data_IF_015228045156
#
_entry.id   IF_015228045156
#
_cell.length_a   1.000
_cell.length_b   1.000
_cell.length_c   1.000
_cell.angle_alpha   90.00
_cell.angle_beta   90.00
_cell.angle_gamma   90.00
#
_symmetry.space_group_name_H-M   'P 1'
#
loop_
_entity.id
_entity.type
_entity.pdbx_description
1 polymer ?
#
# COMPACT_ATOMS: atom_id res chain seq x y z
N UNK A 1 9.65 5.04 25.37
CA UNK A 1 8.68 3.92 24.76
C UNK A 1 9.42 4.20 22.80
N UNK A 2 9.08 2.73 22.46
CA UNK A 2 9.36 2.82 21.19
C UNK A 2 7.98 2.52 19.56
N UNK A 3 8.03 2.88 19.73
CA UNK A 3 6.27 2.42 18.57
C UNK A 3 6.99 1.91 17.44
N UNK A 4 6.33 0.42 17.20
CA UNK A 4 6.32 -0.71 16.58
C UNK A 4 5.61 -0.02 14.98
N UNK A 5 6.77 -0.46 14.49
CA UNK A 5 5.96 -0.50 12.39
C UNK A 5 5.77 -1.77 12.02
N UNK A 6 4.97 -1.56 11.21
CA UNK A 6 4.97 -2.81 9.98
C UNK A 6 4.61 -2.52 8.60
N UNK A 7 5.62 -2.69 7.58
CA UNK A 7 5.55 -2.79 6.32
C UNK A 7 4.79 -3.68 5.52
N UNK A 8 4.20 -3.15 4.29
CA UNK A 8 2.93 -4.29 3.84
C UNK A 8 3.99 -3.96 2.42
N UNK A 9 4.52 -4.85 1.59
CA UNK A 9 4.50 -4.85 0.29
C UNK A 9 3.25 -5.38 -0.62
N UNK A 10 2.77 -4.60 -1.68
CA UNK A 10 1.77 -4.78 -2.42
C UNK A 10 2.17 -4.53 -3.99
N UNK A 11 1.51 -5.51 -4.44
CA UNK A 11 1.84 -6.04 -5.92
C UNK A 11 0.61 -5.07 -6.57
N UNK A 12 0.76 -4.25 -7.66
CA UNK A 12 -0.44 -3.47 -8.22
C UNK A 12 -0.43 -4.17 -9.57
N UNK A 13 -1.56 -5.48 -9.71
CA UNK A 13 -2.05 -6.02 -10.88
C UNK A 13 -3.13 -4.83 -11.84
N UNK A 14 -2.63 -4.91 -12.64
CA UNK A 14 -3.24 -3.50 -13.99
C UNK A 14 -3.75 -4.59 -15.16
N UNK A 15 -5.01 -3.83 -15.54
CA UNK A 15 -5.12 -4.95 -16.93
C UNK A 15 -4.55 -3.74 -18.08
N UNK A 16 -4.36 -2.62 -18.36
CA UNK A 16 -4.24 -1.88 -19.24
C UNK A 16 -2.73 -1.31 -19.71
N UNK A 17 -2.05 -0.98 -18.11
CA UNK A 17 -0.56 -0.52 -18.28
C UNK A 17 -0.73 0.72 -19.28
N UNK A 18 -1.48 0.99 -19.31
CA UNK A 18 -1.29 2.92 -19.74
C UNK A 18 -1.23 3.92 -19.32
N UNK A 19 -1.94 4.41 -18.06
CA UNK A 19 -1.63 4.80 -17.44
C UNK A 19 -0.99 5.32 -16.25
N UNK A 20 0.06 6.31 -15.98
CA UNK A 20 1.03 6.34 -15.35
C UNK A 20 0.45 6.98 -13.98
N UNK A 21 0.63 6.07 -12.76
CA UNK A 21 0.25 6.22 -11.33
C UNK A 21 1.08 7.14 -10.30
N UNK A 22 1.03 8.14 -10.01
CA UNK A 22 1.61 8.97 -9.58
C UNK A 22 1.45 8.83 -7.93
N UNK A 23 2.71 8.44 -7.58
CA UNK A 23 2.51 8.55 -5.53
C UNK A 23 1.30 8.86 -4.56
N UNK A 24 1.24 10.37 -5.60
CA UNK A 24 0.57 11.17 -4.37
C UNK A 24 -0.96 10.91 -4.90
N UNK A 25 -1.28 10.26 -6.21
CA UNK A 25 -2.73 9.73 -6.66
C UNK A 25 -3.30 8.52 -5.52
N UNK A 26 -1.61 7.79 -5.51
CA UNK A 26 -1.88 6.50 -4.57
C UNK A 26 -2.31 6.90 -3.06
N UNK A 27 -1.17 7.66 -2.90
CA UNK A 27 -1.58 8.47 -1.11
C UNK A 27 -3.09 8.96 -0.77
N UNK A 28 -3.49 10.06 -2.05
CA UNK A 28 -5.38 10.38 -2.18
C UNK A 28 -6.22 9.16 -1.98
N UNK A 29 -6.16 8.44 -3.10
CA UNK A 29 -6.81 6.99 -2.95
C UNK A 29 -6.92 6.12 -1.63
N UNK A 30 -6.05 5.76 -1.22
CA UNK A 30 -5.75 5.32 -0.08
C UNK A 30 -6.56 6.09 1.18
N UNK A 31 -6.36 6.70 1.13
CA UNK A 31 -7.10 7.93 2.38
C UNK A 31 -8.59 7.64 2.12
N UNK A 32 -8.77 8.14 0.75
CA UNK A 32 -9.95 8.30 1.00
C UNK A 32 -10.86 6.77 0.51
N UNK A 33 -9.90 5.68 0.47
CA UNK A 33 -10.50 4.08 0.69
C UNK A 33 -10.82 4.16 2.26
N UNK A 34 -10.30 4.52 3.44
CA UNK A 34 -9.70 4.46 4.64
C UNK A 34 -11.18 5.34 5.26
N UNK A 35 -11.21 5.86 4.63
CA UNK A 35 -12.64 7.15 5.04
C UNK A 35 -13.93 6.69 4.51
N UNK A 36 -14.15 5.84 3.42
CA UNK A 36 -15.63 5.48 2.82
C UNK A 36 -15.60 4.35 3.51
N UNK A 37 -14.68 3.24 3.38
CA UNK A 37 -14.67 2.23 4.54
C UNK A 37 -15.05 1.54 6.12
N UNK A 38 -14.38 2.84 6.34
CA UNK A 38 -13.52 2.54 8.39
C UNK A 38 -14.02 4.03 8.89
N UNK A 39 -14.33 5.46 7.89
CA UNK A 39 -14.78 6.57 8.64
C UNK A 39 -13.78 7.37 9.41
N UNK A 40 -14.04 8.34 10.38
CA UNK A 40 -13.42 8.77 11.51
C UNK A 40 -12.35 7.89 12.46
N UNK A 41 -12.57 6.87 12.48
CA UNK A 41 -12.04 6.04 13.40
C UNK A 41 -10.85 5.69 12.62
N UNK A 42 -10.70 5.29 11.64
CA UNK A 42 -9.90 4.20 10.56
C UNK A 42 -8.75 5.79 10.37
N UNK A 43 -9.20 6.72 10.24
CA UNK A 43 -8.65 8.12 9.39
C UNK A 43 -7.91 8.38 10.66
N UNK A 44 -8.36 8.35 12.01
CA UNK A 44 -7.54 9.02 13.17
C UNK A 44 -6.71 8.30 13.51
N UNK A 45 -6.81 6.26 13.09
CA UNK A 45 -5.50 5.90 14.18
C UNK A 45 -4.35 5.92 12.78
N UNK A 46 -5.01 5.45 11.37
CA UNK A 46 -4.12 4.96 10.48
C UNK A 46 -2.92 6.76 9.88
N UNK A 47 -3.87 7.60 10.01
CA UNK A 47 -3.26 8.43 9.14
C UNK A 47 -1.83 9.76 9.73
N UNK A 48 -1.37 8.98 10.95
CA UNK A 48 -0.74 9.73 11.84
C UNK A 48 0.72 8.80 11.61
N UNK A 49 0.66 7.44 11.40
CA UNK A 49 1.52 6.33 11.17
C UNK A 49 1.89 5.69 9.56
N UNK A 50 0.63 6.24 8.97
CA UNK A 50 0.62 5.43 7.65
C UNK A 50 1.46 6.25 6.76
N UNK A 51 2.33 5.73 5.86
CA UNK A 51 3.21 6.60 5.07
C UNK A 51 3.46 5.36 3.73
N UNK A 52 3.52 5.93 2.36
CA UNK A 52 3.89 5.55 1.32
C UNK A 52 5.60 5.71 1.28
N UNK A 53 6.25 4.37 1.54
CA UNK A 53 7.99 4.61 1.44
C UNK A 53 8.63 3.97 0.06
N UNK A 54 7.81 3.65 -0.77
CA UNK A 54 8.53 3.12 -1.88
C UNK A 54 7.19 2.79 -2.97
N UNK A 55 7.23 3.45 -3.94
CA UNK A 55 6.41 2.82 -5.25
C UNK A 55 6.89 3.26 -6.60
N UNK A 56 6.83 2.00 -7.16
CA UNK A 56 7.87 2.14 -8.52
C UNK A 56 6.45 1.89 -9.41
N UNK A 57 6.12 2.70 -10.76
CA UNK A 57 5.04 2.47 -12.24
C UNK A 57 5.83 1.32 -12.40
N UNK A 58 7.47 1.29 -12.70
CA UNK A 58 8.00 0.32 -13.65
C UNK A 58 7.69 -1.55 -13.29
N UNK A 59 7.92 -1.83 -11.81
CA UNK A 59 7.75 -3.01 -11.10
C UNK A 59 6.05 -3.18 -10.55
N UNK A 60 5.37 -1.89 -10.58
CA UNK A 60 4.29 -1.87 -9.68
C UNK A 60 4.55 -2.76 -8.38
N UNK A 61 5.37 -1.99 -8.28
CA UNK A 61 5.61 -2.59 -6.32
C UNK A 61 5.18 -1.13 -5.34
N UNK A 62 4.50 -1.57 -4.47
CA UNK A 62 4.10 -0.51 -2.87
C UNK A 62 4.52 -1.20 -2.12
N UNK A 63 5.46 0.07 -1.31
CA UNK A 63 5.45 -0.17 0.29
C UNK A 63 5.34 0.59 0.70
N UNK A 64 3.88 0.13 1.84
CA UNK A 64 3.51 0.94 3.12
C UNK A 64 3.68 0.53 4.17
N UNK A 65 4.24 1.94 4.79
CA UNK A 65 4.31 1.68 6.15
C UNK A 65 2.73 2.08 6.99
N UNK A 66 2.81 1.27 8.36
CA UNK A 66 1.83 1.40 9.02
C UNK A 66 2.03 0.44 10.25
N UNK A 67 1.21 1.01 11.38
CA UNK A 67 1.46 0.84 12.62
C UNK A 67 0.70 -0.45 12.90
N UNK A 68 1.84 -1.49 13.93
CA UNK A 68 1.78 -2.83 14.04
C UNK A 68 0.19 -3.17 14.50
N UNK A 69 -0.17 -2.35 15.16
CA UNK A 69 -1.85 -2.95 16.29
C UNK A 69 -2.83 -2.59 14.83
N UNK A 70 -2.94 -1.73 13.74
CA UNK A 70 -4.27 -1.01 13.03
C UNK A 70 -3.41 -1.73 11.71
N UNK A 71 -2.39 -2.45 10.98
CA UNK A 71 -2.23 -2.78 10.08
C UNK A 71 -3.00 -3.60 9.11
N UNK A 72 -4.07 -3.87 9.76
CA UNK A 72 -5.07 -4.86 8.88
C UNK A 72 -6.12 -3.67 8.58
N UNK A 73 -6.26 -2.98 8.96
CA UNK A 73 -7.09 -1.91 8.81
C UNK A 73 -6.74 -1.38 7.61
N UNK A 74 -5.44 -0.60 7.10
CA UNK A 74 -4.74 -0.28 6.12
C UNK A 74 -4.88 -1.31 4.82
N UNK A 75 -4.75 -2.68 5.26
CA UNK A 75 -4.63 -3.81 4.28
C UNK A 75 -6.30 -3.91 3.53
N UNK A 76 -7.01 -3.73 4.44
CA UNK A 76 -8.43 -4.04 4.14
C UNK A 76 -8.91 -3.08 3.30
N UNK A 77 -8.54 -1.70 3.53
CA UNK A 77 -8.77 -0.63 2.93
C UNK A 77 -7.97 -0.53 1.45
N UNK A 78 -7.16 -1.27 1.36
CA UNK A 78 -6.44 -1.27 0.12
C UNK A 78 -6.69 -2.23 -1.25
N UNK A 79 -7.50 -3.44 -0.33
CA UNK A 79 -8.11 -4.51 -1.37
C UNK A 79 -9.32 -4.24 -1.65
N UNK A 80 -9.76 -2.55 -1.35
CA UNK A 80 -10.89 -2.53 -1.56
C UNK A 80 -11.24 -1.23 -2.95
N UNK A 81 -9.84 -0.90 -3.26
CA UNK A 81 -9.52 0.01 -4.62
C UNK A 81 -9.58 -0.69 -5.55
N UNK A 82 -10.32 -1.08 -6.56
CA UNK A 82 -10.76 -1.52 -7.56
C UNK A 82 -10.71 -0.97 -8.83
N UNK A 83 -10.29 0.47 -8.95
CA UNK A 83 -10.06 1.59 -10.01
C UNK A 83 -9.18 2.90 -9.25
N UNK A 84 -8.16 2.91 -10.40
CA UNK A 84 -7.62 4.57 -10.36
C UNK A 84 -7.55 5.14 -11.56
N UNK A 85 -8.35 6.33 -11.34
CA UNK A 85 -8.33 7.30 -12.77
C UNK A 85 -9.78 6.22 -13.78
N UNK A 86 -9.14 6.05 -14.89
CA UNK A 86 -9.84 4.99 -15.50
C UNK A 86 -9.67 3.91 -15.79
N UNK A 87 -8.43 3.18 -15.46
CA UNK A 87 -7.73 2.01 -15.17
C UNK A 87 -8.22 0.81 -13.81
N UNK A 88 -8.76 -0.27 -14.06
CA UNK A 88 -9.09 -1.24 -13.18
C UNK A 88 -7.88 -1.80 -12.99
N UNK A 89 -7.62 -1.81 -11.02
CA UNK A 89 -6.56 -2.10 -10.99
C UNK A 89 -6.75 -3.20 -9.42
N UNK A 90 -6.31 -4.04 -9.05
CA UNK A 90 -6.22 -4.92 -7.90
C UNK A 90 -4.34 -4.72 -7.19
N UNK A 91 -4.60 -4.66 -5.90
CA UNK A 91 -3.66 -4.82 -4.68
C UNK A 91 -3.61 -6.03 -4.33
N UNK A 92 -2.61 -6.41 -4.98
CA UNK A 92 -2.26 -8.12 -4.02
C UNK A 92 -1.03 -7.77 -2.82
N UNK A 93 -1.67 -8.39 -1.36
CA UNK A 93 -0.22 -8.16 -0.92
C UNK A 93 0.47 -9.52 -0.72
N UNK A 94 1.72 -9.14 -0.90
CA UNK A 94 3.04 -10.19 -1.04
C UNK A 94 3.47 -10.94 0.11
N UNK A 95 3.81 -9.48 1.64
CA UNK A 95 4.39 -9.67 2.24
C UNK A 95 4.20 -8.78 3.59
N UNK A 96 4.41 -8.92 4.53
CA UNK A 96 4.25 -8.31 6.04
C UNK A 96 5.35 -8.60 6.65
N UNK A 97 6.15 -7.34 7.12
CA UNK A 97 7.42 -7.29 7.78
C UNK A 97 7.69 -5.87 8.77
N UNK A 98 8.60 -6.38 9.78
CA UNK A 98 8.64 -4.97 10.70
C UNK A 98 10.15 -4.47 10.30
N UNK A 99 10.46 -4.62 9.57
CA UNK A 99 11.42 -3.43 9.24
C UNK A 99 11.77 -3.63 7.36
N UNK A 100 11.98 -2.08 7.03
CA UNK A 100 12.04 -1.66 5.87
C UNK A 100 12.93 -2.43 4.71
N UNK A 101 14.03 -2.58 5.24
CA UNK A 101 15.32 -3.37 5.03
C UNK A 101 14.52 -5.26 4.35
N UNK A 102 14.24 -5.67 5.31
CA UNK A 102 13.67 -7.05 5.03
C UNK A 102 12.25 -6.43 4.03
N UNK A 103 11.83 -5.65 3.57
CA UNK A 103 10.45 -5.67 2.79
C UNK A 103 11.03 -5.58 1.60
N UNK A 104 12.32 -4.64 1.74
CA UNK A 104 12.76 -4.21 0.42
C UNK A 104 13.77 -5.40 -0.46
N UNK A 105 14.46 -6.21 0.44
CA UNK A 105 14.85 -7.20 0.05
C UNK A 105 13.87 -8.44 -0.50
N UNK A 106 12.47 -8.55 -0.04
CA UNK A 106 11.60 -9.44 -0.67
C UNK A 106 10.96 -8.91 -2.11
N UNK A 107 11.33 -7.60 -1.97
CA UNK A 107 10.72 -6.78 -3.26
C UNK A 107 11.55 -7.43 -4.34
N UNK A 108 12.93 -6.96 -4.12
CA UNK A 108 13.92 -7.23 -4.98
C UNK A 108 14.19 -8.54 -5.09
N UNK A 109 13.89 -9.82 -4.61
CA UNK A 109 13.41 -11.26 -4.87
C UNK A 109 12.64 -11.10 -5.95
N UNK A 110 11.25 -10.51 -6.10
CA UNK A 110 10.52 -10.92 -6.75
C UNK A 110 10.55 -10.62 -8.08
N UNK A 111 11.64 -9.09 -8.06
CA UNK A 111 11.59 -8.28 -9.23
C UNK A 111 13.00 -9.57 -10.12
N UNK A 112 13.29 -10.23 -9.26
CA UNK A 112 14.68 -11.30 -9.73
C UNK A 112 13.56 -12.71 -10.48
N UNK A 113 12.64 -12.71 -10.19
CA UNK A 113 11.99 -14.15 -10.64
C UNK A 113 10.67 -13.40 -11.54
N UNK A 114 10.71 -12.43 -12.10
CA UNK A 114 10.01 -11.87 -13.34
C UNK A 114 10.99 -11.48 -14.53
#
# INVERSE_FOLDING_TARGET
MRFKNRYILFEVVRSTGATTISRQVLWKLIKESIEENFGDFGCSKLFQTLSIKFYSDLTHLLVLKVDRDFHHIAWAAISFIKSVKTERIMFRSIAVTGHLVKCCKSAAAIVRER
#
